data_IF_886534487052
#
_entry.id   IF_886534487052
#
_cell.length_a   1.000
_cell.length_b   1.000
_cell.length_c   1.000
_cell.angle_alpha   90.00
_cell.angle_beta   90.00
_cell.angle_gamma   90.00
#
_symmetry.space_group_name_H-M   'P 1'
#
loop_
_entity.id
_entity.type
_entity.pdbx_description
1 polymer ?
#
# COMPACT_ATOMS: atom_id res chain seq x y z
N UNK A 1 3.28 -1.22 -15.83
CA UNK A 1 3.96 -0.82 -14.94
C UNK A 1 4.98 -1.98 -14.10
N UNK A 2 5.96 -0.42 -13.71
CA UNK A 2 7.36 -1.53 -12.93
C UNK A 2 6.61 -1.88 -11.16
N UNK A 3 7.47 -2.59 -10.20
CA UNK A 3 7.39 -2.79 -8.82
C UNK A 3 7.52 -1.22 -8.46
N UNK A 4 8.39 -0.65 -8.50
CA UNK A 4 8.45 0.37 -8.00
C UNK A 4 7.02 1.29 -7.69
N UNK A 5 6.52 1.47 -9.21
CA UNK A 5 5.79 2.26 -9.19
C UNK A 5 4.16 1.66 -8.59
N UNK A 6 4.00 0.52 -8.65
CA UNK A 6 3.12 -0.29 -7.66
C UNK A 6 3.32 0.11 -6.30
N UNK A 7 4.57 -0.12 -6.06
CA UNK A 7 4.14 0.30 -4.75
C UNK A 7 3.83 2.09 -4.14
N UNK A 8 4.69 3.05 -5.16
CA UNK A 8 4.61 4.33 -5.28
C UNK A 8 2.72 4.48 -5.75
N UNK A 9 2.09 3.34 -5.96
CA UNK A 9 0.67 4.19 -6.46
C UNK A 9 -0.07 3.55 -4.85
N UNK A 10 0.34 2.47 -4.70
CA UNK A 10 -0.54 2.18 -3.28
C UNK A 10 -0.15 2.65 -2.29
N UNK A 11 0.85 3.47 -1.92
CA UNK A 11 1.05 3.91 -1.06
C UNK A 11 0.47 5.04 -1.27
N UNK A 12 0.26 5.70 -2.00
CA UNK A 12 -0.64 6.81 -2.54
C UNK A 12 -2.04 7.07 -1.83
N UNK A 13 -2.41 5.59 -2.31
CA UNK A 13 -3.72 5.20 -2.01
C UNK A 13 -4.24 5.36 -0.85
N UNK A 14 -3.27 4.72 0.01
CA UNK A 14 -3.29 4.35 1.64
C UNK A 14 -2.97 5.23 2.40
N UNK A 15 -2.33 6.62 2.10
CA UNK A 15 -2.27 8.08 2.51
C UNK A 15 -2.88 8.52 2.24
N UNK A 16 -3.83 8.42 1.14
CA UNK A 16 -5.52 9.37 0.76
C UNK A 16 -6.51 8.95 2.02
N UNK A 17 -6.44 7.47 2.11
CA UNK A 17 -7.38 6.65 2.68
C UNK A 17 -7.35 6.71 4.65
N UNK A 18 -5.79 7.32 4.80
CA UNK A 18 -5.36 8.00 6.15
C UNK A 18 -5.97 9.19 6.41
N UNK A 19 -6.04 9.95 5.47
CA UNK A 19 -5.67 11.64 5.14
C UNK A 19 -7.94 11.72 5.01
N UNK A 20 -8.64 11.26 5.16
CA UNK A 20 -9.83 11.16 4.60
C UNK A 20 -10.29 10.84 6.29
N UNK A 21 -9.76 10.04 7.01
CA UNK A 21 -10.04 9.30 8.02
C UNK A 21 -10.85 8.21 8.00
N UNK A 22 -10.38 7.72 6.72
CA UNK A 22 -11.54 6.39 6.10
C UNK A 22 -11.69 5.05 7.10
N UNK A 23 -12.16 5.36 7.92
CA UNK A 23 -12.30 3.72 9.00
C UNK A 23 -13.01 2.53 8.85
N UNK A 24 -13.52 2.65 7.74
CA UNK A 24 -14.87 1.52 7.47
C UNK A 24 -13.70 0.17 6.20
N UNK A 25 -13.14 0.60 5.81
CA UNK A 25 -12.14 0.29 4.94
C UNK A 25 -10.84 -0.62 5.23
N UNK A 26 -11.00 -0.40 7.09
CA UNK A 26 -9.26 -1.20 7.80
C UNK A 26 -8.56 -2.20 7.24
N UNK A 27 -9.54 -2.74 6.78
CA UNK A 27 -9.35 -4.14 6.30
C UNK A 27 -8.94 -4.29 4.91
N UNK A 28 -8.83 -3.07 4.12
CA UNK A 28 -8.68 -3.20 2.85
C UNK A 28 -6.96 -2.14 2.84
N UNK A 29 -6.94 -1.01 3.97
CA UNK A 29 -5.91 -0.50 4.26
C UNK A 29 -4.75 -1.71 4.89
N UNK A 30 -5.14 -3.10 5.46
CA UNK A 30 -4.03 -4.11 5.93
C UNK A 30 -3.87 -4.63 4.84
N UNK A 31 -4.24 -4.80 4.08
CA UNK A 31 -4.22 -5.62 2.92
C UNK A 31 -3.44 -4.99 1.81
N UNK A 32 -3.61 -3.87 1.34
CA UNK A 32 -2.39 -2.78 0.64
C UNK A 32 -1.24 -2.45 1.55
N UNK A 33 -1.58 -2.32 2.71
CA UNK A 33 -0.06 -2.68 3.64
C UNK A 33 0.72 -3.61 3.58
N UNK A 34 0.14 -4.99 3.45
CA UNK A 34 0.46 -6.02 3.39
C UNK A 34 1.26 -6.68 1.88
N UNK A 35 0.47 -6.11 0.82
CA UNK A 35 1.18 -6.53 -0.16
C UNK A 35 2.41 -4.94 -0.67
N UNK A 36 2.40 -4.05 -0.21
CA UNK A 36 3.69 -2.93 -0.19
C UNK A 36 5.01 -3.88 0.69
N UNK A 37 4.39 -4.25 1.48
CA UNK A 37 5.41 -5.20 2.22
C UNK A 37 6.48 -5.99 1.63
N UNK A 38 5.57 -6.79 1.18
CA UNK A 38 5.76 -7.96 0.35
C UNK A 38 6.47 -7.63 -0.97
N UNK A 39 6.01 -6.86 -1.45
CA UNK A 39 7.21 -6.05 -2.61
C UNK A 39 8.28 -5.27 -2.20
N UNK A 40 7.90 -4.51 -1.52
CA UNK A 40 9.74 -4.09 -0.45
C UNK A 40 10.77 -5.41 -0.29
N UNK A 41 10.18 -6.17 0.10
CA UNK A 41 10.94 -7.76 0.86
C UNK A 41 11.60 -8.20 -0.45
N UNK A 42 10.40 -8.73 -1.50
CA UNK A 42 11.22 -9.15 -2.84
C UNK A 42 12.36 -8.48 -3.66
N UNK A 43 12.58 -7.20 -3.08
CA UNK A 43 13.06 -6.40 -3.71
C UNK A 43 15.07 -6.32 -3.20
N UNK A 44 14.52 -7.49 -2.38
CA UNK A 44 15.90 -7.57 -1.12
C UNK A 44 16.34 -8.82 -1.46
N UNK A 45 17.48 -8.62 -2.36
CA UNK A 45 18.09 -9.86 -2.90
C UNK A 45 20.18 -9.42 -2.85
#
# INVERSE_FOLDING_TARGET
>A
MTKQEAINELQELLDYWRYIKMYNNKREQEAVEFAINYMKEDDYV
#
